data_IF_637640741298
#
_entry.id   IF_637640741298
#
_cell.length_a   1.000
_cell.length_b   1.000
_cell.length_c   1.000
_cell.angle_alpha   90.00
_cell.angle_beta   90.00
_cell.angle_gamma   90.00
#
_symmetry.space_group_name_H-M   'P 1'
#
loop_
_entity.id
_entity.type
_entity.pdbx_description
1 polymer ?
#
# COMPACT_ATOMS: atom_id res chain seq x y z
N UNK A 1 13.01 21.67 34.96
CA UNK A 1 13.78 20.39 35.30
C UNK A 1 12.45 19.13 35.18
N UNK A 2 12.16 18.51 33.93
CA UNK A 2 10.99 18.43 33.95
C UNK A 2 10.88 16.95 33.81
N UNK A 3 10.88 16.08 35.09
CA UNK A 3 10.81 14.53 34.85
C UNK A 3 9.91 13.94 33.99
N UNK A 4 10.27 13.38 33.26
CA UNK A 4 9.31 12.45 32.26
C UNK A 4 8.74 11.18 33.17
N UNK A 5 8.14 10.61 33.31
CA UNK A 5 7.34 9.28 33.43
C UNK A 5 7.70 8.71 32.34
N UNK A 6 7.48 7.11 32.49
CA UNK A 6 7.44 6.18 31.59
C UNK A 6 6.20 5.85 30.44
N UNK A 7 5.41 7.15 30.77
CA UNK A 7 4.23 6.44 29.94
C UNK A 7 3.67 7.74 28.91
N UNK A 8 4.52 9.09 28.74
CA UNK A 8 4.63 9.81 27.82
C UNK A 8 3.72 11.07 28.37
N UNK A 9 2.76 11.29 29.60
CA UNK A 9 1.71 12.09 29.77
C UNK A 9 2.46 13.64 30.31
N UNK A 10 2.62 14.11 29.63
CA UNK A 10 2.71 15.75 30.64
C UNK A 10 1.90 16.20 31.21
N UNK A 11 1.82 16.20 32.80
CA UNK A 11 1.05 16.55 33.40
C UNK A 11 1.16 18.37 33.58
N UNK A 12 0.47 18.72 32.75
CA UNK A 12 0.52 19.96 32.78
C UNK A 12 -0.16 20.81 34.37
N UNK A 13 0.37 21.29 35.27
CA UNK A 13 0.83 21.75 36.35
C UNK A 13 -0.23 22.82 37.09
N UNK A 14 -1.09 23.03 36.00
CA UNK A 14 -2.11 24.12 36.27
C UNK A 14 -3.76 24.00 36.37
N UNK A 15 -4.27 23.12 36.35
CA UNK A 15 -5.45 22.55 36.13
C UNK A 15 -6.55 22.75 35.08
N UNK A 16 -5.98 23.12 33.93
CA UNK A 16 -6.71 23.99 32.98
C UNK A 16 -6.18 22.66 31.76
N UNK A 17 -7.63 21.44 31.76
CA UNK A 17 -7.45 20.97 30.92
C UNK A 17 -8.10 21.82 29.52
N UNK A 18 -6.59 21.49 28.57
CA UNK A 18 -6.78 22.14 27.28
C UNK A 18 -7.60 21.10 26.41
N UNK A 19 -9.08 22.03 26.48
CA UNK A 19 -9.69 21.49 25.30
C UNK A 19 -8.95 20.99 24.05
N UNK A 20 -8.79 20.64 23.67
CA UNK A 20 -8.34 20.15 22.00
C UNK A 20 -9.59 20.33 21.51
N UNK A 21 -9.91 21.53 20.52
CA UNK A 21 -11.00 21.27 19.94
C UNK A 21 -10.51 20.73 18.93
N UNK A 22 -10.81 19.31 18.52
CA UNK A 22 -10.62 18.35 16.91
C UNK A 22 -11.30 19.25 16.12
N UNK A 23 -11.05 19.95 15.45
CA UNK A 23 -11.65 20.60 14.13
C UNK A 23 -11.77 18.79 13.29
N UNK A 24 -12.74 18.70 13.47
CA UNK A 24 -13.49 17.57 12.34
C UNK A 24 -13.14 17.88 11.07
N UNK A 25 -11.65 17.23 10.68
CA UNK A 25 -11.11 16.75 9.64
C UNK A 25 -12.43 16.03 8.92
N UNK A 26 -13.07 16.87 7.73
CA UNK A 26 -14.03 16.67 6.91
C UNK A 26 -13.46 15.38 6.55
N UNK A 27 -13.55 14.22 6.58
CA UNK A 27 -13.53 12.75 6.58
C UNK A 27 -14.68 12.52 5.55
N UNK A 28 -14.04 12.97 4.25
CA UNK A 28 -14.46 12.72 3.04
C UNK A 28 -14.56 11.05 2.71
N UNK A 29 -15.94 10.47 3.47
CA UNK A 29 -15.61 8.81 3.49
C UNK A 29 -15.45 8.76 1.53
N UNK A 30 -15.07 8.39 0.98
CA UNK A 30 -15.11 7.62 -0.33
C UNK A 30 -16.13 6.40 -0.49
N UNK A 31 -17.05 7.16 -1.43
CA UNK A 31 -18.37 5.84 -0.81
C UNK A 31 -18.17 4.27 -1.76
N UNK A 32 -18.46 3.46 -0.61
CA UNK A 32 -18.38 1.91 -0.56
C UNK A 32 -18.95 1.57 -1.89
N UNK A 33 -17.75 0.44 -2.39
CA UNK A 33 -18.68 0.00 -3.84
C UNK A 33 -20.02 -0.60 -3.31
N UNK A 34 -21.18 -0.27 -4.31
CA UNK A 34 -22.64 -0.69 -4.20
C UNK A 34 -22.66 -2.36 -4.95
N UNK A 35 -21.52 -2.82 -5.54
CA UNK A 35 -21.37 -4.09 -6.10
C UNK A 35 -20.45 -5.23 -5.91
N UNK A 36 -20.70 -6.89 -5.47
CA UNK A 36 -19.85 -7.27 -5.24
C UNK A 36 -18.48 -7.17 -6.26
N UNK A 37 -18.65 -6.87 -7.77
CA UNK A 37 -18.07 -6.44 -9.13
C UNK A 37 -17.32 -5.46 -8.54
N UNK A 38 -17.71 -4.11 -7.74
CA UNK A 38 -16.98 -2.88 -7.20
C UNK A 38 -16.19 -3.28 -6.23
N UNK A 39 -16.62 -4.03 -5.24
CA UNK A 39 -15.63 -4.55 -4.31
C UNK A 39 -14.10 -4.91 -4.79
N UNK A 40 -13.90 -5.66 -5.77
CA UNK A 40 -12.65 -7.01 -6.56
C UNK A 40 -12.23 -5.66 -7.35
N UNK A 41 -12.92 -4.94 -8.04
CA UNK A 41 -12.28 -3.96 -8.52
C UNK A 41 -11.64 -2.47 -8.02
N UNK A 42 -11.99 -2.36 -6.44
CA UNK A 42 -11.39 -1.60 -5.95
C UNK A 42 -9.86 -2.76 -5.09
N UNK A 43 -10.36 -3.79 -5.11
CA UNK A 43 -8.93 -4.65 -4.66
C UNK A 43 -8.15 -4.64 -5.73
N UNK A 44 -8.31 -4.80 -7.15
CA UNK A 44 -7.58 -4.58 -8.13
C UNK A 44 -6.86 -3.54 -8.59
N UNK A 45 -7.32 -2.38 -8.55
CA UNK A 45 -6.64 -0.92 -8.12
C UNK A 45 -5.52 -0.91 -7.36
N UNK A 46 -6.09 -1.44 -5.88
CA UNK A 46 -5.30 -0.90 -4.61
C UNK A 46 -3.91 -2.29 -5.42
N UNK A 47 -4.41 -3.59 -5.93
CA UNK A 47 -3.50 -4.37 -5.97
C UNK A 47 -2.55 -4.07 -6.97
N UNK A 48 -2.72 -3.15 -8.08
CA UNK A 48 -2.21 -2.84 -9.26
C UNK A 48 -1.08 -1.45 -8.78
N UNK A 49 -1.40 -0.43 -8.06
CA UNK A 49 -0.93 0.34 -7.15
C UNK A 49 -0.12 -0.03 -6.55
N UNK A 50 -0.13 -1.17 -5.49
CA UNK A 50 1.19 -2.00 -4.85
C UNK A 50 2.27 -2.39 -5.84
N UNK A 51 2.07 -2.93 -6.77
CA UNK A 51 2.56 -3.89 -7.91
C UNK A 51 3.25 -2.93 -8.16
N UNK A 52 3.28 -1.00 -8.84
CA UNK A 52 4.01 -0.49 -9.39
C UNK A 52 4.79 0.42 -8.49
N UNK A 53 4.31 0.39 -7.11
CA UNK A 53 5.42 0.77 -5.77
C UNK A 53 6.26 0.22 -5.85
N UNK A 54 6.36 -1.43 -5.93
CA UNK A 54 7.47 -2.30 -5.69
C UNK A 54 8.06 -2.35 -6.76
N UNK A 55 7.68 -2.23 -8.08
CA UNK A 55 8.36 -2.33 -9.67
C UNK A 55 9.50 -0.84 -8.93
N UNK A 56 9.04 0.46 -9.39
CA UNK A 56 9.76 1.87 -8.82
C UNK A 56 10.61 1.27 -7.64
N UNK A 57 10.43 0.98 -6.55
CA UNK A 57 11.58 0.47 -5.30
C UNK A 57 12.89 -0.32 -5.88
N UNK A 58 12.04 -1.47 -6.99
CA UNK A 58 13.07 -2.34 -7.54
C UNK A 58 14.11 -2.13 -8.58
N UNK A 59 13.86 -0.71 -9.75
CA UNK A 59 14.09 0.32 -10.28
C UNK A 59 14.99 0.98 -9.86
N UNK A 60 14.93 1.49 -8.58
CA UNK A 60 15.46 2.36 -7.96
C UNK A 60 17.00 1.58 -7.15
N UNK A 61 16.76 0.61 -6.53
CA UNK A 61 17.67 0.10 -6.34
C UNK A 61 18.62 -0.53 -6.97
N UNK A 62 18.31 -1.24 -8.13
CA UNK A 62 18.86 -1.42 -9.45
C UNK A 62 20.09 -0.75 -9.86
N UNK A 63 19.28 0.83 -9.97
CA UNK A 63 19.99 2.38 -10.49
C UNK A 63 20.91 2.13 -9.55
N UNK A 64 20.61 2.10 -7.86
CA UNK A 64 21.55 2.71 -6.80
C UNK A 64 23.10 1.39 -6.65
N UNK A 65 22.71 0.73 -7.56
CA UNK A 65 23.72 -1.23 -7.43
C UNK A 65 24.71 -0.36 -8.88
N UNK A 66 23.94 0.02 -10.35
CA UNK A 66 24.40 0.66 -11.39
C UNK A 66 25.62 1.05 -10.92
N UNK A 67 25.49 2.26 -9.86
CA UNK A 67 26.46 3.11 -9.85
C UNK A 67 27.55 2.58 -9.13
N UNK A 68 27.22 1.80 -8.14
CA UNK A 68 28.59 1.40 -7.30
C UNK A 68 29.49 -0.04 -7.74
N UNK A 69 28.85 -0.19 -9.52
CA UNK A 69 29.55 -1.22 -10.13
C UNK A 69 31.20 -0.67 -10.53
N UNK A 70 31.66 0.50 -10.11
CA UNK A 70 32.96 1.05 -10.27
C UNK A 70 33.63 0.35 -9.26
N UNK A 71 33.07 -0.08 -8.11
CA UNK A 71 33.96 0.19 -6.71
C UNK A 71 33.89 -1.01 -6.38
N UNK A 72 32.48 -2.10 -6.45
CA UNK A 72 33.07 -3.10 -6.04
C UNK A 72 31.31 -4.32 -6.89
N UNK A 73 31.38 -4.64 -8.14
CA UNK A 73 31.09 -4.86 -8.99
C UNK A 73 30.56 -6.34 -8.84
N UNK A 74 31.10 -7.32 -8.31
CA UNK A 74 30.21 -9.05 -7.83
C UNK A 74 29.37 -8.14 -6.63
N UNK A 75 28.91 -7.53 -5.77
CA UNK A 75 28.68 -7.40 -4.92
C UNK A 75 27.57 -6.65 -5.52
N UNK A 76 27.62 -5.26 -5.53
CA UNK A 76 26.53 -4.95 -7.01
C UNK A 76 25.69 -5.55 -7.54
N UNK A 77 26.27 -6.47 -8.62
CA UNK A 77 25.82 -6.96 -9.53
C UNK A 77 24.49 -8.41 -9.17
N UNK A 78 25.10 -8.93 -7.51
CA UNK A 78 24.73 -10.21 -6.59
C UNK A 78 23.06 -9.00 -5.86
N UNK A 79 23.33 -8.07 -5.34
CA UNK A 79 22.87 -7.34 -4.52
C UNK A 79 21.74 -6.93 -5.47
N UNK A 80 21.82 -6.07 -7.02
CA UNK A 80 20.50 -6.45 -7.72
C UNK A 80 19.98 -7.43 -8.79
N UNK A 81 20.64 -8.36 -9.05
CA UNK A 81 20.19 -9.99 -9.21
C UNK A 81 18.95 -10.05 -7.94
N UNK A 82 19.64 -9.97 -6.88
CA UNK A 82 18.36 -10.78 -5.49
C UNK A 82 17.27 -9.73 -5.38
N UNK A 83 17.14 -8.29 -5.20
CA UNK A 83 16.65 -7.09 -5.22
C UNK A 83 15.70 -7.27 -6.60
N UNK A 84 15.98 -7.69 -7.78
CA UNK A 84 15.21 -8.21 -8.88
C UNK A 84 14.00 -9.53 -8.56
N UNK A 85 14.61 -10.27 -7.99
CA UNK A 85 14.29 -11.44 -7.73
C UNK A 85 13.19 -11.76 -7.23
N UNK A 86 13.80 -10.90 -5.83
CA UNK A 86 12.78 -11.08 -4.57
C UNK A 86 11.67 -10.09 -4.75
N UNK A 87 12.04 -8.98 -5.50
CA UNK A 87 10.96 -8.12 -5.53
C UNK A 87 10.34 -8.86 -6.62
N UNK A 88 10.07 -9.46 -7.42
CA UNK A 88 9.06 -9.93 -8.20
C UNK A 88 8.69 -11.21 -7.87
N UNK A 89 9.36 -12.02 -6.68
CA UNK A 89 8.66 -12.90 -6.15
C UNK A 89 7.37 -12.41 -5.44
N UNK A 90 7.31 -11.04 -4.47
CA UNK A 90 6.74 -10.50 -3.83
C UNK A 90 5.65 -9.41 -4.51
N UNK A 91 5.54 -9.71 -6.19
CA UNK A 91 4.05 -8.92 -6.57
C UNK A 91 3.01 -9.69 -6.45
N UNK A 92 3.36 -10.49 -6.05
CA UNK A 92 2.14 -11.52 -5.90
C UNK A 92 0.69 -11.47 -7.39
N UNK A 93 1.46 -11.26 -8.14
CA UNK A 93 0.49 -10.96 -9.45
C UNK A 93 -0.26 -12.32 -9.38
N UNK A 94 -0.64 -13.42 -9.06
CA UNK A 94 -1.61 -14.51 -8.85
C UNK A 94 -3.00 -13.84 -8.29
N UNK A 95 -2.22 -13.07 -7.00
CA UNK A 95 -4.00 -12.14 -6.80
C UNK A 95 -4.72 -11.79 -7.35
N UNK A 96 -3.81 -10.74 -8.12
CA UNK A 96 -4.30 -9.95 -9.37
C UNK A 96 -5.38 -10.70 -10.21
N UNK A 97 -4.99 -11.44 -10.92
CA UNK A 97 -5.45 -12.98 -11.65
C UNK A 97 -6.64 -13.24 -10.93
N UNK A 98 -6.59 -13.35 -9.56
CA UNK A 98 -7.61 -13.86 -9.38
C UNK A 98 -8.95 -12.77 -9.04
N UNK A 99 -8.44 -11.54 -8.42
CA UNK A 99 -9.18 -10.19 -8.81
C UNK A 99 -10.09 -10.13 -9.89
N UNK A 100 -9.00 -10.10 -11.04
CA UNK A 100 -9.61 -10.01 -12.36
C UNK A 100 -10.78 -11.19 -12.84
N UNK A 101 -10.44 -11.75 -12.76
CA UNK A 101 -11.61 -13.37 -12.52
C UNK A 101 -12.80 -13.26 -11.77
N UNK A 102 -12.74 -12.35 -10.44
CA UNK A 102 -13.80 -12.57 -9.56
C UNK A 102 -14.91 -10.81 -10.46
N UNK A 103 -13.91 -9.81 -10.82
CA UNK A 103 -14.46 -9.10 -11.38
C UNK A 103 -15.81 -9.57 -13.18
N UNK A 104 -15.22 -10.17 -13.68
CA UNK A 104 -15.71 -10.86 -14.74
C UNK A 104 -16.65 -11.59 -14.21
N UNK A 105 -16.68 -12.76 -13.16
CA UNK A 105 -17.67 -13.28 -12.64
C UNK A 105 -19.18 -12.63 -12.42
N UNK A 106 -18.79 -11.72 -11.30
CA UNK A 106 -19.55 -10.91 -10.57
C UNK A 106 -20.61 -9.73 -11.55
N UNK A 107 -19.96 -9.46 -12.73
CA UNK A 107 -20.58 -8.46 -13.43
C UNK A 107 -21.21 -9.25 -14.80
N UNK A 108 -20.88 -11.03 -14.55
CA UNK A 108 -21.75 -11.70 -15.48
C UNK A 108 -23.15 -12.05 -14.50
N UNK A 109 -22.83 -12.40 -13.65
CA UNK A 109 -24.09 -12.54 -12.59
C UNK A 109 -25.36 -11.30 -12.61
N UNK A 110 -24.57 -10.08 -12.40
CA UNK A 110 -25.31 -8.76 -12.19
C UNK A 110 -25.90 -8.29 -13.35
N UNK A 111 -25.74 -8.94 -13.98
CA UNK A 111 -26.31 -8.74 -15.71
C UNK A 111 -27.45 -9.72 -16.08
N UNK A 112 -27.09 -10.65 -15.76
CA UNK A 112 -28.34 -11.88 -15.49
C UNK A 112 -29.32 -11.45 -14.86
N UNK A 113 -29.11 -11.47 -13.45
CA UNK A 113 -30.18 -10.54 -12.71
C UNK A 113 -30.75 -9.21 -13.45
N UNK A 114 -30.41 -8.04 -13.93
CA UNK A 114 -30.83 -7.02 -14.23
C UNK A 114 -31.92 -7.79 -15.46
N UNK A 115 -31.88 -8.87 -15.84
CA UNK A 115 -32.83 -8.94 -17.27
C UNK A 115 -33.95 -9.97 -16.89
N UNK A 116 -34.01 -10.59 -15.72
CA UNK A 116 -34.92 -11.51 -15.15
C UNK A 116 -36.07 -10.24 -14.50
#
# INVERSE_FOLDING_TARGET
>A
MTTSDSNGNLHARDGKFAEKHHAADDVTLTPAPRTASGVYENMAHARLDSIAANLERIAEEVRRQHDRLAENPVDAATSAVHSVMWGMANLNLDQLVNHAGLIAYHRAEEAGRAND
#
